data_IF_828806076357
#
_entry.id   IF_828806076357
#
_cell.length_a   1.000
_cell.length_b   1.000
_cell.length_c   1.000
_cell.angle_alpha   90.00
_cell.angle_beta   90.00
_cell.angle_gamma   90.00
#
_symmetry.space_group_name_H-M   'P 1'
#
loop_
_entity.id
_entity.type
_entity.pdbx_description
1 polymer ?
#
# COMPACT_ATOMS: atom_id res chain seq x y z
N UNK A 1 14.77 11.00 -13.25
CA UNK A 1 13.54 10.59 -14.96
C UNK A 1 13.72 12.38 -15.98
N UNK A 2 14.22 12.16 -16.88
CA UNK A 2 14.21 13.05 -18.05
C UNK A 2 12.88 12.77 -18.68
N UNK A 3 11.80 13.35 -19.05
CA UNK A 3 11.05 13.09 -20.38
C UNK A 3 9.81 13.27 -19.86
N UNK A 4 8.76 13.87 -20.72
CA UNK A 4 7.30 13.41 -20.49
C UNK A 4 6.77 12.14 -20.31
N UNK A 5 6.90 11.64 -19.44
CA UNK A 5 5.85 10.13 -18.90
C UNK A 5 4.60 10.41 -19.73
N UNK A 6 4.61 9.24 -20.43
CA UNK A 6 3.67 8.67 -21.60
C UNK A 6 2.91 8.14 -20.28
N UNK A 7 1.68 8.47 -20.10
CA UNK A 7 1.06 7.52 -18.96
C UNK A 7 0.27 6.72 -19.87
N UNK A 8 -0.30 6.94 -20.96
CA UNK A 8 -1.27 5.91 -21.73
C UNK A 8 -0.34 4.52 -22.02
N UNK A 9 0.94 4.85 -22.62
CA UNK A 9 1.75 4.03 -22.64
C UNK A 9 1.93 3.41 -21.00
N UNK A 10 2.32 3.81 -20.20
CA UNK A 10 2.17 3.06 -18.81
C UNK A 10 0.97 1.74 -18.59
N UNK A 11 -0.45 2.69 -18.85
CA UNK A 11 -1.60 1.83 -18.83
C UNK A 11 -1.68 0.61 -19.43
N UNK A 12 -1.20 0.48 -20.55
CA UNK A 12 -1.10 -0.34 -21.77
C UNK A 12 -0.39 -1.46 -21.09
N UNK A 13 0.85 -1.18 -21.08
CA UNK A 13 2.21 -2.02 -20.73
C UNK A 13 2.11 -2.57 -19.26
N UNK A 14 1.25 -2.31 -18.20
CA UNK A 14 1.19 -2.46 -17.19
C UNK A 14 -0.15 -3.28 -16.83
N UNK A 15 -1.37 -3.02 -17.91
CA UNK A 15 -2.75 -3.82 -18.15
C UNK A 15 -3.57 -3.22 -17.50
N UNK A 16 -3.16 -1.92 -16.54
CA UNK A 16 -4.40 -1.39 -15.79
C UNK A 16 -5.87 -0.47 -16.60
N UNK A 17 -6.36 -0.08 -15.80
CA UNK A 17 -7.88 0.29 -16.87
C UNK A 17 -7.39 2.32 -16.17
N UNK A 18 -7.71 3.20 -17.55
CA UNK A 18 -7.84 4.30 -17.02
C UNK A 18 -9.11 4.46 -15.85
N UNK A 19 -8.78 5.78 -14.96
CA UNK A 19 -10.28 6.14 -14.27
C UNK A 19 -11.22 7.13 -15.57
N UNK A 20 -12.17 6.69 -15.67
CA UNK A 20 -13.23 7.03 -16.97
C UNK A 20 -14.13 8.30 -16.18
N UNK A 21 -14.13 8.84 -17.16
CA UNK A 21 -15.85 9.69 -16.64
C UNK A 21 -16.85 9.07 -15.58
N UNK A 22 -17.13 8.15 -16.48
CA UNK A 22 -18.37 7.58 -15.73
C UNK A 22 -17.69 6.48 -14.50
N UNK A 23 -16.70 6.73 -14.43
CA UNK A 23 -16.26 5.85 -12.95
C UNK A 23 -15.88 7.16 -11.71
N UNK A 24 -15.83 8.20 -12.39
CA UNK A 24 -15.16 9.24 -11.24
C UNK A 24 -17.16 9.77 -10.88
N UNK A 25 -18.22 9.84 -11.69
CA UNK A 25 -19.28 10.25 -11.48
C UNK A 25 -19.89 9.20 -10.28
N UNK A 26 -19.57 8.02 -10.94
CA UNK A 26 -20.00 6.81 -9.77
C UNK A 26 -19.30 6.87 -8.56
N UNK A 27 -18.16 7.29 -8.27
CA UNK A 27 -17.36 7.39 -7.52
C UNK A 27 -18.05 8.91 -6.17
N UNK A 28 -18.38 9.95 -7.17
CA UNK A 28 -18.75 10.87 -6.79
C UNK A 28 -19.95 10.61 -6.01
N UNK A 29 -21.49 9.99 -6.56
CA UNK A 29 -22.64 9.45 -5.96
C UNK A 29 -22.45 8.80 -4.93
N UNK A 30 -20.93 8.03 -4.95
CA UNK A 30 -20.74 7.11 -3.57
C UNK A 30 -20.47 8.20 -2.46
N UNK A 31 -19.75 8.93 -2.37
CA UNK A 31 -19.20 10.17 -1.28
C UNK A 31 -19.31 10.54 -1.29
N UNK A 32 -19.55 11.63 -2.13
CA UNK A 32 -19.22 13.33 -1.71
C UNK A 32 -20.93 13.54 -1.58
N UNK A 33 -21.22 14.51 -0.45
CA UNK A 33 -22.98 14.92 -0.30
C UNK A 33 -23.10 13.76 1.06
N UNK A 34 -22.70 12.95 0.84
CA UNK A 34 -22.84 11.86 1.91
C UNK A 34 -22.11 11.61 3.76
N UNK A 35 -22.07 13.05 3.67
CA UNK A 35 -21.62 13.87 5.13
C UNK A 35 -20.00 13.84 5.60
N UNK A 36 -19.32 12.97 4.71
CA UNK A 36 -17.79 12.32 5.30
C UNK A 36 -16.79 13.27 4.51
N UNK A 37 -16.93 13.44 2.82
CA UNK A 37 -16.13 14.41 2.04
C UNK A 37 -17.23 15.64 1.02
N UNK A 38 -17.14 16.70 0.92
CA UNK A 38 -17.75 17.87 0.11
C UNK A 38 -17.70 18.01 -0.99
N UNK A 39 -16.67 17.59 -1.59
CA UNK A 39 -15.68 17.28 -3.47
C UNK A 39 -15.31 15.85 -3.82
N UNK A 40 -15.14 15.09 -5.18
CA UNK A 40 -14.21 14.42 -5.66
C UNK A 40 -12.80 14.99 -4.87
N UNK A 41 -11.79 14.04 -4.75
CA UNK A 41 -10.81 14.76 -4.41
C UNK A 41 -9.84 15.53 -5.90
N UNK A 42 -9.16 16.35 -5.55
CA UNK A 42 -8.25 17.01 -6.04
C UNK A 42 -7.48 16.44 -7.21
N UNK A 43 -7.35 15.51 -6.92
CA UNK A 43 -6.19 14.61 -7.31
C UNK A 43 -7.32 13.36 -8.69
N UNK A 44 -8.37 13.21 -8.39
CA UNK A 44 -8.60 12.71 -9.27
C UNK A 44 -9.13 13.27 -10.54
N UNK A 45 -9.91 14.92 -9.94
CA UNK A 45 -10.81 15.94 -11.33
C UNK A 45 -9.35 16.57 -12.11
N UNK A 46 -8.22 16.32 -11.53
CA UNK A 46 -6.53 16.64 -11.90
C UNK A 46 -5.80 15.70 -12.97
N UNK A 47 -6.64 14.32 -12.69
CA UNK A 47 -5.98 13.24 -13.34
C UNK A 47 -4.47 12.65 -12.95
N UNK A 48 -4.06 13.17 -11.71
CA UNK A 48 -3.17 12.95 -10.59
C UNK A 48 -3.09 11.32 -10.20
N UNK A 49 -4.13 11.06 -10.00
CA UNK A 49 -4.78 9.29 -10.13
C UNK A 49 -5.73 9.52 -11.35
N UNK A 50 -4.65 8.28 -12.32
CA UNK A 50 -4.92 8.38 -13.65
C UNK A 50 -5.76 6.96 -13.90
N UNK A 51 -5.03 6.16 -13.12
CA UNK A 51 -5.02 4.67 -13.39
C UNK A 51 -5.92 3.78 -12.49
N UNK A 52 -6.68 2.94 -12.69
CA UNK A 52 -7.08 1.85 -11.16
C UNK A 52 -6.99 0.49 -12.15
N UNK A 53 -7.14 -0.72 -10.81
CA UNK A 53 -7.39 -1.79 -11.53
C UNK A 53 -8.73 -2.42 -10.18
N UNK A 54 -9.78 -2.58 -11.12
CA UNK A 54 -11.41 -3.68 -10.49
C UNK A 54 -11.65 -2.24 -9.45
N UNK A 55 -11.57 -1.14 -9.29
CA UNK A 55 -11.70 0.06 -8.92
C UNK A 55 -13.29 0.11 -8.83
N UNK A 56 -14.09 -0.03 -10.19
CA UNK A 56 -15.13 -0.44 -10.19
C UNK A 56 -16.03 -1.60 -9.79
N UNK A 57 -15.56 -2.37 -9.14
CA UNK A 57 -16.09 -3.70 -8.53
C UNK A 57 -16.02 -3.14 -7.40
N UNK A 58 -15.32 -2.46 -6.78
CA UNK A 58 -14.99 -1.93 -5.22
C UNK A 58 -16.37 -1.03 -5.29
N UNK A 59 -16.66 -0.26 -6.29
CA UNK A 59 -17.94 0.84 -6.57
C UNK A 59 -18.98 -0.35 -6.38
N UNK A 60 -19.50 -1.40 -6.90
CA UNK A 60 -19.90 -2.11 -7.07
C UNK A 60 -20.40 -2.83 -5.87
N UNK A 61 -19.41 -3.15 -5.35
CA UNK A 61 -19.35 -3.76 -3.51
C UNK A 61 -19.90 -3.21 -2.81
N UNK A 62 -19.61 -1.61 -2.90
CA UNK A 62 -20.20 -0.70 -1.91
C UNK A 62 -21.33 0.34 -2.18
N UNK A 63 -21.91 0.06 -3.26
CA UNK A 63 -23.40 0.27 -3.65
C UNK A 63 -24.62 -0.69 -2.94
N UNK A 64 -24.08 -2.04 -2.54
CA UNK A 64 -24.21 -3.25 -1.90
C UNK A 64 -24.31 -3.39 -0.66
N UNK A 65 -23.74 -2.54 -0.06
CA UNK A 65 -23.31 -2.07 1.56
C UNK A 65 -22.30 -3.16 1.63
N UNK A 66 -21.39 -3.97 1.00
CA UNK A 66 -20.17 -4.38 1.60
C UNK A 66 -18.96 -3.93 1.78
N UNK A 67 -18.68 -3.82 3.08
CA UNK A 67 -16.85 -3.15 3.64
C UNK A 67 -16.21 -3.87 2.48
N UNK A 68 -15.26 -2.88 2.58
CA UNK A 68 -14.11 -2.75 1.78
C UNK A 68 -12.88 -2.46 3.12
N UNK A 69 -11.49 -2.54 2.90
CA UNK A 69 -10.60 -1.46 3.56
C UNK A 69 -9.23 -0.91 2.73
N UNK A 70 -9.20 -0.15 3.10
CA UNK A 70 -7.66 0.34 2.35
C UNK A 70 -6.48 -0.13 3.28
N UNK A 71 -5.33 -0.68 1.80
CA UNK A 71 -3.80 -1.03 2.19
C UNK A 71 -3.02 0.10 1.27
N UNK A 72 -2.04 0.75 1.98
CA UNK A 72 -1.23 1.69 1.44
C UNK A 72 0.25 0.98 2.59
N UNK A 73 1.62 1.35 2.11
CA UNK A 73 2.75 1.50 2.87
C UNK A 73 3.33 2.57 2.23
N UNK A 74 4.92 2.63 3.41
CA UNK A 74 6.24 3.33 3.27
C UNK A 74 6.89 2.16 3.70
N UNK A 75 8.33 2.19 3.00
CA UNK A 75 9.53 1.92 3.29
C UNK A 75 10.34 3.12 3.65
N UNK A 76 10.65 2.82 4.88
CA UNK A 76 11.61 4.43 5.60
C UNK A 76 13.16 4.29 5.01
N UNK A 77 13.08 5.10 4.05
CA UNK A 77 14.40 5.19 4.03
C UNK A 77 15.89 6.34 4.44
N UNK A 78 14.31 7.58 5.12
CA UNK A 78 15.21 8.83 6.03
C UNK A 78 14.27 9.23 7.04
N UNK A 79 14.54 9.74 8.10
CA UNK A 79 13.88 9.89 8.95
C UNK A 79 12.89 11.04 8.97
N UNK A 80 12.87 11.75 7.81
CA UNK A 80 11.90 12.88 7.70
C UNK A 80 10.90 12.10 5.88
N UNK A 81 9.74 12.57 6.08
CA UNK A 81 9.11 12.03 4.62
C UNK A 81 9.10 13.83 3.99
N UNK A 82 9.35 13.53 2.41
CA UNK A 82 9.32 14.56 1.81
C UNK A 82 7.81 14.65 0.64
N UNK A 83 7.44 16.21 0.07
CA UNK A 83 6.06 16.22 -0.23
C UNK A 83 5.78 15.36 -1.53
N UNK A 84 6.70 14.84 -2.19
CA UNK A 84 6.21 13.78 -2.93
C UNK A 84 5.44 12.09 -1.96
N UNK A 85 6.32 11.90 -0.82
CA UNK A 85 6.07 11.31 -0.15
C UNK A 85 4.04 11.33 0.48
N UNK A 86 4.05 12.20 0.65
CA UNK A 86 2.72 12.87 1.11
C UNK A 86 1.47 12.56 -0.26
N UNK A 87 1.82 12.39 -1.69
CA UNK A 87 0.66 11.88 -2.51
C UNK A 87 -0.08 11.02 -2.35
N UNK A 88 0.36 9.92 -1.95
CA UNK A 88 -0.22 8.01 -1.62
C UNK A 88 -1.37 8.72 -0.33
N UNK A 89 -0.42 8.92 1.00
CA UNK A 89 -1.27 9.52 2.23
C UNK A 89 -2.07 10.53 2.10
N UNK A 90 -2.43 11.42 1.24
CA UNK A 90 -3.10 12.23 1.61
C UNK A 90 -4.69 12.26 0.66
N UNK A 91 -4.05 11.09 -0.13
CA UNK A 91 -4.96 10.67 -1.18
C UNK A 91 -6.09 9.28 -0.14
N UNK A 92 -4.94 8.93 0.34
CA UNK A 92 -5.55 7.57 1.24
C UNK A 92 -6.15 7.97 2.52
N UNK A 93 -5.93 9.04 2.78
CA UNK A 93 -6.61 9.70 4.21
C UNK A 93 -8.14 10.30 3.37
N UNK A 94 -7.95 11.14 1.94
CA UNK A 94 -9.41 11.28 1.41
C UNK A 94 -10.28 10.22 1.32
N UNK A 95 -9.77 9.09 0.97
CA UNK A 95 -10.43 7.86 0.65
C UNK A 95 -11.09 7.24 2.06
N UNK A 96 -10.46 7.09 3.33
CA UNK A 96 -10.83 6.95 4.19
C UNK A 96 -12.02 7.54 4.64
N UNK A 97 -11.72 8.69 4.92
CA UNK A 97 -13.28 9.81 4.85
C UNK A 97 -13.98 9.72 3.80
N UNK A 98 -14.17 9.72 2.93
CA UNK A 98 -14.86 9.26 1.54
C UNK A 98 -16.04 8.10 1.96
N UNK A 99 -15.03 6.99 2.25
CA UNK A 99 -15.53 5.45 2.06
C UNK A 99 -15.82 4.84 3.92
N UNK A 100 -15.61 5.58 4.58
CA UNK A 100 -15.76 5.49 6.17
C UNK A 100 -14.66 4.06 6.67
N UNK A 101 -13.65 3.71 5.86
CA UNK A 101 -13.14 2.09 5.72
C UNK A 101 -11.99 2.21 6.86
N UNK A 102 -11.93 0.68 7.34
CA UNK A 102 -10.94 0.35 7.71
C UNK A 102 -9.37 1.15 7.08
N UNK A 103 -8.20 1.48 7.60
CA UNK A 103 -6.73 1.18 7.07
C UNK A 103 -5.76 0.73 7.82
N UNK A 104 -5.04 -0.13 6.57
CA UNK A 104 -3.56 -0.82 7.06
C UNK A 104 -2.64 -0.09 6.28
N UNK A 105 -1.30 0.36 7.19
CA UNK A 105 -0.27 0.69 6.91
C UNK A 105 0.95 0.43 6.89
N UNK A 106 1.58 -0.45 6.25
CA UNK A 106 2.55 -1.45 5.84
C UNK A 106 3.92 -0.35 6.33
N UNK A 107 4.64 -0.82 7.28
CA UNK A 107 6.34 0.13 7.19
C UNK A 107 7.37 -0.84 7.25
N UNK A 108 7.50 -0.64 5.47
CA UNK A 108 8.81 -1.88 5.30
C UNK A 108 10.23 -1.94 5.88
N UNK A 109 10.73 -1.68 7.18
CA UNK A 109 11.45 -1.90 8.14
C UNK A 109 12.16 -2.95 7.42
N UNK A 110 12.43 -4.17 7.08
CA UNK A 110 12.62 -5.45 6.89
C UNK A 110 13.15 -4.84 5.48
N UNK A 111 12.71 -4.55 4.55
CA UNK A 111 12.55 -4.49 2.91
C UNK A 111 14.22 -3.17 2.77
N UNK A 112 14.19 -2.17 3.93
CA UNK A 112 14.96 -1.02 3.98
C UNK A 112 16.19 -1.70 4.37
N UNK A 113 16.26 -2.77 5.48
CA UNK A 113 17.34 -3.48 5.81
C UNK A 113 18.00 -4.00 4.46
N UNK A 114 16.83 -5.09 4.57
CA UNK A 114 17.46 -6.06 2.87
C UNK A 114 17.98 -5.33 1.86
N UNK A 115 17.96 -3.71 1.42
CA UNK A 115 18.36 -3.32 0.60
C UNK A 115 19.59 -2.95 0.78
N UNK A 116 19.34 -1.56 1.52
CA UNK A 116 20.13 -1.00 2.65
C UNK A 116 21.46 -1.06 3.86
N UNK A 117 20.93 -2.45 4.57
CA UNK A 117 21.48 -2.55 5.22
C UNK A 117 23.12 -3.20 5.83
N UNK A 118 23.60 -3.18 6.53
CA UNK A 118 24.78 -3.50 6.35
C UNK A 118 25.02 -4.82 7.59
N UNK A 119 25.43 -5.79 7.17
CA UNK A 119 25.32 -7.15 7.81
C UNK A 119 27.16 -7.73 7.67
N UNK A 120 27.35 -7.29 9.22
CA UNK A 120 29.35 -8.05 9.60
C UNK A 120 28.84 -9.06 10.15
N UNK A 121 29.31 -10.41 9.99
CA UNK A 121 29.52 -11.82 11.07
C UNK A 121 29.69 -11.22 12.39
N UNK A 122 30.74 -10.26 12.70
CA UNK A 122 31.83 -9.66 13.42
C UNK A 122 31.30 -9.04 14.59
N UNK A 123 30.80 -7.88 13.82
CA UNK A 123 30.38 -6.57 14.24
C UNK A 123 28.55 -6.49 14.63
N UNK A 124 27.91 -7.08 13.68
CA UNK A 124 26.95 -7.32 13.65
C UNK A 124 25.82 -6.80 12.42
N UNK A 125 24.66 -6.29 12.94
CA UNK A 125 23.97 -5.59 11.60
C UNK A 125 23.16 -3.85 12.44
N UNK A 126 23.06 -3.58 11.03
CA UNK A 126 21.87 -2.50 11.82
C UNK A 126 20.72 -2.32 11.49
N UNK A 127 20.21 -3.74 11.74
CA UNK A 127 18.44 -3.44 11.48
C UNK A 127 17.56 -2.52 12.72
N UNK A 128 17.66 -2.16 13.22
CA UNK A 128 17.19 -1.68 14.29
C UNK A 128 17.45 -0.08 14.14
N UNK A 129 18.13 0.41 13.35
CA UNK A 129 18.45 1.58 12.56
C UNK A 129 17.04 1.76 11.74
N UNK A 130 16.48 0.66 11.03
CA UNK A 130 15.60 1.05 9.67
C UNK A 130 14.27 1.02 11.01
N UNK A 131 14.13 0.41 11.76
CA UNK A 131 13.12 0.40 12.83
C UNK A 131 13.08 1.25 13.72
N UNK A 132 14.45 2.22 14.24
CA UNK A 132 13.92 3.84 14.57
C UNK A 132 13.09 4.64 13.61
N UNK A 133 13.51 4.55 11.99
CA UNK A 133 13.38 5.01 10.82
C UNK A 133 11.46 4.65 10.87
N UNK A 134 11.22 3.53 10.76
CA UNK A 134 9.98 3.23 10.92
C UNK A 134 9.11 3.77 11.31
N UNK A 135 9.65 4.13 12.99
CA UNK A 135 8.60 4.95 13.85
C UNK A 135 8.59 6.19 13.73
N UNK A 136 10.03 6.99 13.09
CA UNK A 136 10.03 8.94 12.93
C UNK A 136 8.80 8.92 11.73
N UNK A 137 8.79 7.99 10.74
CA UNK A 137 8.10 7.89 9.44
C UNK A 137 6.65 7.81 10.02
N UNK A 138 6.31 7.31 11.03
CA UNK A 138 5.16 6.44 11.38
C UNK A 138 4.17 8.07 11.70
N UNK A 139 5.26 9.26 12.63
CA UNK A 139 4.95 10.16 13.36
C UNK A 139 4.34 11.06 11.97
N UNK A 140 5.37 11.25 10.99
CA UNK A 140 4.89 12.10 9.78
C UNK A 140 3.09 11.54 8.64
N UNK A 141 3.16 10.32 9.14
CA UNK A 141 2.14 9.82 8.53
C UNK A 141 1.12 9.87 9.66
N UNK A 142 0.73 9.71 10.86
CA UNK A 142 -0.15 10.25 11.67
C UNK A 142 -0.61 11.75 11.65
N UNK A 143 0.31 12.39 11.50
CA UNK A 143 -0.05 13.95 11.07
C UNK A 143 -0.90 14.69 9.73
N UNK A 144 -0.62 13.12 8.65
CA UNK A 144 -1.56 13.58 7.46
C UNK A 144 -3.00 13.75 8.27
N UNK A 145 -3.31 13.14 9.51
CA UNK A 145 -4.54 13.37 9.95
C UNK A 145 -5.59 12.15 9.84
N UNK A 146 -5.23 10.83 9.74
CA UNK A 146 -5.75 9.46 9.58
C UNK A 146 -7.07 9.63 11.11
N UNK A 147 -7.91 8.69 11.15
CA UNK A 147 -8.79 8.30 11.68
C UNK A 147 -8.11 7.41 12.72
N UNK A 148 -7.51 7.63 14.11
CA UNK A 148 -6.65 7.05 15.11
C UNK A 148 -7.73 5.40 14.77
N UNK A 149 -8.80 5.63 15.17
CA UNK A 149 -9.65 4.60 15.49
C UNK A 149 -9.93 3.53 14.25
N UNK A 150 -9.53 3.56 13.26
CA UNK A 150 -9.78 3.07 11.87
C UNK A 150 -8.48 2.70 11.29
N UNK A 151 -7.32 3.09 12.00
CA UNK A 151 -5.89 3.14 11.19
C UNK A 151 -5.15 2.03 12.02
N UNK A 152 -4.71 1.33 11.60
CA UNK A 152 -3.49 0.06 12.13
C UNK A 152 -2.25 0.86 10.98
N UNK A 153 -1.30 1.00 11.64
CA UNK A 153 0.12 1.20 11.34
C UNK A 153 0.88 0.13 11.97
N UNK A 154 1.88 -0.67 11.19
CA UNK A 154 2.49 -2.32 11.93
C UNK A 154 3.84 -1.89 11.14
N UNK A 155 4.87 -2.11 11.70
CA UNK A 155 6.20 -2.76 11.30
C UNK A 155 5.95 -3.94 10.90
N UNK A 156 7.32 -4.64 9.91
CA UNK A 156 6.72 -5.97 8.76
C UNK A 156 7.70 -6.70 10.24
N UNK A 157 8.86 -6.24 10.95
CA UNK A 157 9.52 -6.82 12.04
C UNK A 157 8.88 -6.83 12.84
N UNK A 158 7.62 -6.21 13.42
CA UNK A 158 6.96 -6.69 14.73
C UNK A 158 5.56 -7.49 14.39
N UNK A 159 5.28 -7.34 13.34
CA UNK A 159 4.16 -7.69 12.91
C UNK A 159 3.48 -9.06 11.67
N UNK A 160 5.08 -9.38 11.60
CA UNK A 160 5.04 -10.53 10.68
C UNK A 160 4.41 -12.20 11.07
N UNK A 161 4.96 -12.20 12.22
CA UNK A 161 3.60 -13.39 12.75
C UNK A 161 2.69 -14.13 12.55
N UNK A 162 1.52 -12.68 12.30
CA UNK A 162 0.28 -12.43 11.90
C UNK A 162 -0.56 -12.70 10.30
N UNK A 163 0.86 -11.90 9.77
CA UNK A 163 1.09 -12.20 8.44
C UNK A 163 1.81 -13.72 7.71
N UNK A 164 2.31 -14.27 8.29
CA UNK A 164 3.72 -15.29 7.89
C UNK A 164 2.37 -16.18 7.53
N UNK A 165 1.16 -17.09 7.71
CA UNK A 165 0.15 -17.93 6.77
C UNK A 165 0.11 -17.46 5.56
N UNK A 166 -0.52 -16.13 5.30
CA UNK A 166 -0.56 -15.72 4.48
C UNK A 166 1.15 -15.46 3.16
N UNK A 167 1.83 -15.37 3.79
CA UNK A 167 3.32 -15.31 2.86
C UNK A 167 3.66 -16.37 2.71
N UNK A 168 3.52 -17.32 2.96
CA UNK A 168 3.79 -18.77 2.93
C UNK A 168 3.13 -19.20 1.81
N UNK A 169 1.87 -19.09 2.13
CA UNK A 169 0.77 -19.61 1.08
C UNK A 169 1.20 -18.51 -0.46
N UNK A 170 1.63 -17.47 -0.32
CA UNK A 170 2.02 -16.57 -1.74
C UNK A 170 4.01 -17.20 -2.30
N UNK A 171 4.56 -17.26 -1.23
CA UNK A 171 5.68 -18.09 -1.24
C UNK A 171 5.71 -19.49 -2.39
N UNK A 172 4.89 -19.88 -1.59
CA UNK A 172 4.32 -21.43 -2.33
C UNK A 172 3.24 -21.09 -3.99
N UNK A 173 3.01 -20.10 -4.10
CA UNK A 173 2.36 -19.74 -5.60
C UNK A 173 2.96 -19.32 -6.52
N UNK A 174 4.17 -18.12 -6.12
CA UNK A 174 5.12 -17.86 -6.92
C UNK A 174 6.40 -18.58 -7.16
N UNK A 175 7.24 -18.81 -8.45
CA UNK A 175 7.85 -19.07 -8.59
C UNK A 175 9.48 -18.30 -8.84
N UNK A 176 10.56 -18.93 -8.21
CA UNK A 176 11.67 -17.65 -8.31
C UNK A 176 11.45 -16.98 -9.78
N UNK A 177 11.75 -17.71 -10.59
CA UNK A 177 11.54 -17.32 -12.33
C UNK A 177 10.74 -16.09 -12.66
N UNK A 178 9.37 -16.23 -12.02
CA UNK A 178 8.35 -15.03 -11.71
C UNK A 178 8.90 -14.00 -10.93
N UNK A 179 8.81 -14.20 -10.06
CA UNK A 179 9.45 -13.03 -9.35
C UNK A 179 10.86 -12.43 -9.72
N UNK A 180 11.51 -12.93 -10.24
CA UNK A 180 12.98 -12.64 -11.03
C UNK A 180 12.80 -11.82 -12.19
N UNK A 181 11.48 -12.56 -13.23
CA UNK A 181 11.36 -11.51 -14.15
C UNK A 181 10.38 -9.87 -14.08
N UNK A 182 10.09 -10.39 -12.94
CA UNK A 182 9.00 -8.74 -12.51
C UNK A 182 9.90 -7.96 -11.91
N UNK A 183 11.03 -8.63 -11.04
CA UNK A 183 11.80 -7.39 -10.35
C UNK A 183 13.07 -7.46 -10.55
N UNK A 184 13.40 -8.35 -11.31
CA UNK A 184 14.89 -8.05 -11.96
C UNK A 184 16.06 -8.79 -10.95
N UNK A 185 15.33 -9.37 -10.23
CA UNK A 185 16.58 -10.21 -9.24
C UNK A 185 17.55 -10.67 -9.98
N UNK A 186 19.02 -10.54 -9.31
CA UNK A 186 20.55 -11.19 -10.06
C UNK A 186 20.88 -12.21 -9.03
N UNK A 187 22.47 -12.60 -9.28
CA UNK A 187 22.92 -13.67 -8.47
C UNK A 187 23.49 -12.91 -7.34
N UNK A 188 23.08 -11.99 -7.10
CA UNK A 188 23.97 -10.88 -6.12
C UNK A 188 22.82 -10.62 -5.13
N UNK A 189 21.59 -10.50 -5.51
CA UNK A 189 20.30 -10.35 -4.81
C UNK A 189 20.46 -11.39 -3.55
N UNK A 190 20.10 -11.10 -2.34
CA UNK A 190 20.35 -11.59 -0.83
C UNK A 190 19.04 -12.31 -1.41
N UNK A 191 18.94 -13.22 -0.15
CA UNK A 191 17.42 -14.63 -0.10
C UNK A 191 16.14 -13.89 0.10
N UNK A 192 16.49 -12.43 1.47
CA UNK A 192 15.46 -12.25 1.76
C UNK A 192 14.84 -11.03 0.42
N UNK A 193 15.78 -10.35 -0.39
CA UNK A 193 15.21 -9.49 -1.14
C UNK A 193 14.19 -10.33 -2.46
N UNK A 194 14.68 -11.54 -3.01
CA UNK A 194 13.74 -12.38 -3.56
C UNK A 194 12.78 -12.83 -2.80
N UNK A 195 12.29 -12.96 -1.19
CA UNK A 195 11.13 -13.51 -0.72
C UNK A 195 10.30 -12.09 -0.58
N UNK A 196 10.69 -10.87 -0.66
CA UNK A 196 10.59 -9.87 0.44
C UNK A 196 8.97 -9.76 -0.54
N UNK A 197 8.42 -10.61 -1.85
CA UNK A 197 7.19 -9.59 -2.14
C UNK A 197 6.41 -10.11 -1.98
N UNK A 198 6.15 -11.64 -1.65
CA UNK A 198 5.13 -11.58 -0.63
C UNK A 198 4.96 -11.58 0.91
N UNK A 199 6.28 -10.08 1.51
CA UNK A 199 5.77 -9.69 3.07
C UNK A 199 4.86 -8.91 2.11
N UNK A 200 4.81 -7.81 1.28
CA UNK A 200 4.17 -6.47 0.44
C UNK A 200 2.78 -7.14 -0.15
N UNK A 201 2.53 -8.19 -0.37
CA UNK A 201 1.69 -8.75 -1.29
C UNK A 201 0.17 -9.40 0.15
N UNK A 202 1.24 -9.63 1.00
CA UNK A 202 0.35 -10.12 2.47
C UNK A 202 -0.59 -9.32 3.05
N UNK A 203 -0.36 -7.46 3.01
CA UNK A 203 -1.15 -7.04 3.79
C UNK A 203 -2.39 -6.67 2.60
N UNK A 204 -2.30 -7.20 1.60
CA UNK A 204 -3.56 -7.20 0.02
C UNK A 204 -4.73 -8.44 0.53
N UNK A 205 -4.44 -9.37 1.59
CA UNK A 205 -5.50 -10.40 2.26
C UNK A 205 -5.77 -10.01 3.64
N UNK A 206 -6.93 -9.31 3.88
CA UNK A 206 -7.90 -9.28 5.33
C UNK A 206 -7.54 -10.37 6.56
N UNK A 207 -7.29 -11.85 5.97
CA UNK A 207 -7.00 -12.83 6.88
C UNK A 207 -5.62 -12.32 7.62
N UNK A 208 -4.70 -11.31 6.95
CA UNK A 208 -3.56 -10.78 7.59
C UNK A 208 -3.68 -10.28 8.81
N UNK A 209 -4.98 -9.72 9.16
CA UNK A 209 -5.07 -8.70 10.18
C UNK A 209 -6.74 -8.95 11.27
N UNK A 210 -6.80 -10.78 11.12
CA UNK A 210 -8.08 -10.96 11.58
C UNK A 210 -8.77 -10.47 13.34
N UNK A 211 -7.63 -9.95 13.74
CA UNK A 211 -7.71 -9.09 14.70
C UNK A 211 -8.30 -7.58 14.79
N UNK A 212 -7.44 -6.80 13.97
CA UNK A 212 -7.42 -5.59 13.60
C UNK A 212 -8.33 -5.51 12.17
N UNK A 213 -8.77 -5.88 11.79
CA UNK A 213 -10.19 -5.96 10.72
C UNK A 213 -10.77 -6.53 11.06
N UNK A 214 -11.51 -7.92 11.85
CA UNK A 214 -12.74 -8.60 12.82
C UNK A 214 -13.41 -9.51 11.47
N UNK A 215 -12.67 -9.56 10.26
CA UNK A 215 -13.07 -9.94 8.98
C UNK A 215 -12.65 -10.48 8.07
N UNK A 216 -12.08 -11.68 7.83
CA UNK A 216 -11.05 -12.29 7.05
C UNK A 216 -11.60 -12.37 5.38
N UNK A 217 -12.87 -11.89 5.15
CA UNK A 217 -12.85 -11.54 3.45
C UNK A 217 -13.66 -9.80 3.14
N UNK A 218 -12.94 -8.89 3.50
CA UNK A 218 -13.19 -7.38 2.99
C UNK A 218 -12.33 -7.64 1.48
N UNK A 219 -13.44 -7.23 0.85
CA UNK A 219 -12.17 -6.57 -0.13
C UNK A 219 -10.96 -5.47 0.34
N UNK A 220 -10.24 -5.25 -0.73
CA UNK A 220 -8.40 -4.48 0.04
C UNK A 220 -8.56 -3.58 -1.53
N UNK A 221 -8.33 -2.37 -1.08
CA UNK A 221 -8.32 -1.02 -2.34
C UNK A 221 -6.48 -0.77 -1.85
N UNK A 222 -5.59 -0.65 -2.76
CA UNK A 222 -4.35 0.18 -2.99
C UNK A 222 -3.94 1.01 -3.72
N UNK A 223 -4.30 2.34 -3.05
CA UNK A 223 -3.89 3.31 -3.37
C UNK A 223 -2.21 3.67 -3.16
N UNK A 224 -1.46 3.77 -4.67
CA UNK A 224 -0.32 3.80 -4.55
C UNK A 224 0.24 5.10 -5.45
#
# INVERSE_FOLDING_TARGET
VTGKIDYQKLIRDFGSSPISPELLERMEKLTVGKGRVSSLHRWLRRGIFFSHREFDAICKMQEQGTPFYLYTGRGPNSAAMHLGHLLPFMFTKWLQEAFNVPLVIQMTDDEKFLWKGEYDPDKGDNLDHFRYLTTENAKDIIACGFDKKKTFIFSDCDYMGHMYPNIVRIWKAITYNTARGAFGFVGESNIGQSAFPAIQAAPSFPSSFKEVLQNDRMPCLIPC
#
